data_IF_664483314308
#
_entry.id   IF_664483314308
#
_cell.length_a   1.000
_cell.length_b   1.000
_cell.length_c   1.000
_cell.angle_alpha   90.00
_cell.angle_beta   90.00
_cell.angle_gamma   90.00
#
_symmetry.space_group_name_H-M   'P 1'
#
loop_
_entity.id
_entity.type
_entity.pdbx_description
1 polymer ?
#
# COMPACT_ATOMS: atom_id res chain seq x y z
N UNK A 1 25.24 -7.32 -35.82
CA UNK A 1 25.00 -8.15 -34.82
C UNK A 1 24.55 -7.40 -33.23
N UNK A 2 23.02 -7.43 -33.66
CA UNK A 2 22.53 -6.90 -32.79
C UNK A 2 22.50 -8.08 -31.58
N UNK A 3 22.85 -7.14 -30.26
CA UNK A 3 23.21 -8.14 -29.07
C UNK A 3 21.58 -7.11 -28.32
N UNK A 4 21.16 -9.27 -28.24
CA UNK A 4 20.22 -9.46 -27.89
C UNK A 4 20.03 -9.47 -25.91
N UNK A 5 19.64 -8.67 -25.50
CA UNK A 5 19.59 -8.04 -23.99
C UNK A 5 18.39 -8.61 -23.32
N UNK A 6 18.86 -9.62 -22.64
CA UNK A 6 17.61 -10.44 -21.99
C UNK A 6 17.30 -9.84 -20.49
N UNK A 7 16.00 -9.52 -20.60
CA UNK A 7 14.88 -9.09 -19.32
C UNK A 7 14.72 -9.85 -18.51
N UNK A 8 14.99 -10.14 -17.11
CA UNK A 8 13.81 -10.65 -15.76
C UNK A 8 12.91 -9.76 -16.11
N UNK A 9 11.86 -10.08 -15.48
CA UNK A 9 10.26 -9.88 -14.89
C UNK A 9 10.45 -10.05 -13.50
N UNK A 10 10.53 -9.22 -13.00
CA UNK A 10 10.58 -9.04 -11.74
C UNK A 10 8.93 -8.89 -10.86
N UNK A 11 8.05 -9.59 -10.33
CA UNK A 11 6.75 -9.28 -10.17
C UNK A 11 7.00 -8.45 -8.55
N UNK A 12 6.77 -7.83 -8.08
CA UNK A 12 6.86 -7.54 -6.82
C UNK A 12 5.57 -6.68 -6.28
N UNK A 13 5.01 -7.54 -5.68
CA UNK A 13 3.82 -7.20 -4.88
C UNK A 13 4.04 -6.61 -3.40
N UNK A 14 3.58 -5.02 -3.21
CA UNK A 14 3.85 -4.74 -2.26
C UNK A 14 2.42 -5.51 -1.00
N UNK A 15 3.01 -5.88 0.14
CA UNK A 15 2.14 -6.42 1.25
C UNK A 15 1.18 -5.57 1.40
N UNK A 16 -0.30 -5.80 1.67
CA UNK A 16 -0.99 -5.01 1.79
C UNK A 16 -1.36 -4.38 1.52
N UNK A 17 -2.66 -4.20 0.01
CA UNK A 17 -3.57 -3.46 -0.48
C UNK A 17 -5.00 -3.37 0.14
N UNK A 18 -5.07 -1.88 1.25
CA UNK A 18 -6.33 -1.63 1.29
C UNK A 18 -6.38 -0.36 0.19
N UNK A 19 -8.02 -0.80 -0.41
CA UNK A 19 -8.16 0.55 -1.46
C UNK A 19 -9.35 1.53 -0.83
N UNK A 20 -8.43 2.79 -1.37
CA UNK A 20 -9.45 3.81 -0.76
C UNK A 20 -10.88 3.73 0.27
N UNK A 21 -11.72 2.95 -1.01
CA UNK A 21 -13.00 2.98 -0.53
C UNK A 21 -13.13 1.87 0.81
N UNK A 22 -11.94 0.53 0.55
CA UNK A 22 -11.64 0.10 2.20
C UNK A 22 -11.65 0.96 2.95
N UNK A 23 -10.56 1.42 2.57
CA UNK A 23 -10.01 2.71 4.24
C UNK A 23 -11.46 3.32 4.49
N UNK A 24 -12.24 3.81 3.87
CA UNK A 24 -12.89 5.06 4.21
C UNK A 24 -13.78 4.11 4.61
N UNK A 25 -14.57 2.62 4.21
CA UNK A 25 -15.22 1.91 5.54
C UNK A 25 -14.98 1.66 6.82
N UNK A 26 -13.50 1.26 6.77
CA UNK A 26 -12.84 0.98 7.91
C UNK A 26 -12.67 2.27 8.96
N UNK A 27 -12.38 3.55 8.47
CA UNK A 27 -12.43 4.71 9.20
C UNK A 27 -13.72 4.92 9.79
N UNK A 28 -14.83 4.73 9.01
CA UNK A 28 -16.43 5.09 9.23
C UNK A 28 -16.24 3.72 10.68
N UNK A 29 -16.55 2.59 10.66
CA UNK A 29 -16.25 1.98 11.37
C UNK A 29 -15.70 2.16 12.97
N UNK A 30 -14.41 2.73 12.39
CA UNK A 30 -13.59 2.61 14.19
C UNK A 30 -14.59 3.81 14.50
N UNK A 31 -15.18 5.03 13.81
CA UNK A 31 -15.64 6.21 14.16
C UNK A 31 -17.20 5.95 14.97
N UNK A 32 -17.96 5.19 14.31
CA UNK A 32 -19.44 4.94 14.84
C UNK A 32 -18.60 3.69 15.95
N UNK A 33 -17.85 3.08 16.15
CA UNK A 33 -17.57 2.33 17.71
C UNK A 33 -17.20 3.03 18.55
N UNK A 34 -16.44 4.48 18.43
CA UNK A 34 -15.63 5.81 19.38
C UNK A 34 -17.66 5.90 19.78
N UNK A 35 -18.21 6.48 18.71
CA UNK A 35 -19.58 6.88 19.18
C UNK A 35 -20.15 6.26 19.99
N UNK A 36 -20.27 5.06 19.95
CA UNK A 36 -21.19 4.15 20.60
C UNK A 36 -20.63 3.78 22.23
N UNK A 37 -19.29 3.81 22.69
CA UNK A 37 -18.48 3.55 23.32
C UNK A 37 -18.48 4.75 24.85
N UNK A 38 -18.67 4.30 26.09
CA UNK A 38 -18.19 4.83 27.08
C UNK A 38 -16.59 5.45 27.07
N UNK A 39 -16.76 6.86 27.69
CA UNK A 39 -15.62 7.25 27.45
C UNK A 39 -14.29 6.92 28.17
N UNK A 40 -13.37 6.59 27.79
CA UNK A 40 -12.24 6.24 28.35
C UNK A 40 -11.09 6.97 28.17
N UNK A 41 -9.91 7.38 28.91
CA UNK A 41 -9.12 7.88 29.03
C UNK A 41 -7.80 7.42 27.71
N UNK A 42 -8.06 8.44 26.76
CA UNK A 42 -6.65 8.10 26.08
C UNK A 42 -7.40 7.48 25.03
N UNK A 43 -8.55 7.69 24.75
CA UNK A 43 -9.40 6.93 23.21
C UNK A 43 -9.24 7.85 22.04
N UNK A 44 -8.75 9.23 22.14
CA UNK A 44 -9.06 9.97 21.34
C UNK A 44 -7.37 9.50 20.52
N UNK A 45 -6.40 9.54 21.19
CA UNK A 45 -5.05 9.23 20.76
C UNK A 45 -5.38 8.00 20.02
N UNK A 46 -5.61 7.19 20.77
CA UNK A 46 -5.58 5.49 20.15
C UNK A 46 -6.53 5.48 18.97
N UNK A 47 -7.64 6.54 18.77
CA UNK A 47 -8.35 6.43 17.96
C UNK A 47 -7.69 7.02 16.69
N UNK A 48 -7.23 8.13 16.94
CA UNK A 48 -5.90 8.59 15.73
C UNK A 48 -4.73 7.84 15.40
N UNK A 49 -4.24 7.05 16.45
CA UNK A 49 -2.77 6.08 15.90
C UNK A 49 -3.77 5.28 14.95
N UNK A 50 -5.02 4.94 15.13
CA UNK A 50 -5.56 3.78 14.59
C UNK A 50 -6.16 4.37 12.91
N UNK A 51 -6.54 5.52 12.73
CA UNK A 51 -6.97 6.65 11.62
C UNK A 51 -5.50 5.95 11.09
N UNK A 52 -4.25 7.03 11.71
CA UNK A 52 -3.24 6.97 10.77
C UNK A 52 -2.50 5.84 10.33
N UNK A 53 -2.65 4.62 10.73
CA UNK A 53 -2.23 3.26 10.37
C UNK A 53 -2.85 2.95 9.19
N UNK A 54 -3.70 3.35 9.41
CA UNK A 54 -5.32 2.85 8.06
C UNK A 54 -4.82 3.38 6.74
N UNK A 55 -4.13 5.06 6.88
CA UNK A 55 -3.71 5.93 6.59
C UNK A 55 -2.27 5.75 5.54
N UNK A 56 -1.38 4.54 6.02
CA UNK A 56 -0.04 4.53 5.81
C UNK A 56 -0.16 3.41 4.68
N UNK A 57 -1.43 2.58 4.45
CA UNK A 57 -1.74 1.64 3.48
C UNK A 57 -1.47 2.46 2.16
N UNK A 58 -1.18 2.08 0.64
CA UNK A 58 -1.22 2.79 -0.42
C UNK A 58 -2.05 1.73 -1.17
N UNK A 59 -3.10 2.10 -2.24
CA UNK A 59 -3.20 1.41 -3.63
C UNK A 59 -1.88 0.90 -3.99
N UNK A 60 -1.88 -0.25 -3.80
CA UNK A 60 -0.67 -0.84 -4.76
C UNK A 60 -1.36 -1.30 -6.01
N UNK A 61 0.11 -0.24 -6.84
CA UNK A 61 0.37 -0.81 -8.41
C UNK A 61 0.90 -1.89 -7.92
N UNK A 62 0.35 -2.88 -9.05
CA UNK A 62 1.66 -3.84 -9.33
C UNK A 62 2.26 -3.16 -10.18
N UNK A 63 3.57 -3.16 -9.64
CA UNK A 63 5.42 -2.73 -10.13
C UNK A 63 5.62 -3.93 -10.97
N UNK A 64 5.77 -4.06 -12.44
CA UNK A 64 6.48 -5.36 -12.82
C UNK A 64 7.71 -4.17 -13.52
N UNK A 65 8.86 -4.75 -12.57
CA UNK A 65 10.10 -4.45 -12.70
C UNK A 65 10.79 -5.56 -13.80
N UNK A 66 11.81 -4.66 -14.90
CA UNK A 66 12.40 -5.38 -15.73
C UNK A 66 13.74 -5.15 -14.96
N UNK A 67 14.58 -6.45 -15.32
CA UNK A 67 15.80 -6.04 -14.48
C UNK A 67 16.71 -6.87 -15.73
N UNK A 68 17.81 -6.10 -16.34
CA UNK A 68 18.66 -6.32 -17.39
C UNK A 68 19.69 -6.58 -16.08
N UNK A 69 20.00 -7.83 -16.28
CA UNK A 69 21.74 -8.40 -15.87
C UNK A 69 22.68 -7.79 -16.59
N UNK A 70 22.72 -7.83 -17.73
CA UNK A 70 24.12 -7.09 -18.13
C UNK A 70 24.24 -5.85 -18.13
N UNK A 71 22.87 -4.83 -17.80
CA UNK A 71 23.15 -3.14 -17.72
C UNK A 71 23.28 -3.25 -16.38
N UNK A 72 22.88 -4.26 -14.98
CA UNK A 72 22.91 -3.69 -13.88
C UNK A 72 21.72 -2.58 -13.52
N UNK A 73 20.63 -2.51 -14.29
CA UNK A 73 19.80 -1.42 -14.16
C UNK A 73 18.51 -1.99 -14.59
N UNK A 74 17.67 -1.36 -13.33
CA UNK A 74 15.59 -1.48 -13.38
C UNK A 74 15.17 -0.72 -14.14
N UNK A 75 14.06 -0.78 -14.74
CA UNK A 75 13.34 0.04 -15.56
C UNK A 75 12.01 -0.28 -15.06
N UNK A 76 11.12 0.52 -15.00
CA UNK A 76 9.97 0.25 -14.79
C UNK A 76 8.86 0.48 -15.89
N UNK A 77 7.58 -0.68 -15.69
CA UNK A 77 6.95 -0.72 -16.95
C UNK A 77 5.40 0.20 -16.59
N UNK A 78 5.50 1.36 -16.56
CA UNK A 78 4.17 2.36 -16.46
C UNK A 78 3.66 1.67 -17.58
N UNK A 79 1.71 1.21 -16.88
CA UNK A 79 0.78 1.27 -17.80
C UNK A 79 0.45 2.87 -18.11
#
# INVERSE_FOLDING_TARGET
MANKVEFLVQETTTPQTVTERQKEQIIQAILQSIANTPYQSGLEEKACNAVSYVNQFSDSKDKTLLLSAELGKTYSILE
#
